data_IF_623685313008
#
_entry.id   IF_623685313008
#
_cell.length_a   1.000
_cell.length_b   1.000
_cell.length_c   1.000
_cell.angle_alpha   90.00
_cell.angle_beta   90.00
_cell.angle_gamma   90.00
#
_symmetry.space_group_name_H-M   'P 1'
#
loop_
_entity.id
_entity.type
_entity.pdbx_description
1 polymer ?
#
# COMPACT_ATOMS: atom_id res chain seq x y z
N UNK A 1 28.57 1.48 -28.03
CA UNK A 1 27.45 1.19 -26.93
C UNK A 1 28.53 0.36 -26.23
N UNK A 2 27.99 0.82 -24.68
CA UNK A 2 28.42 0.12 -23.35
C UNK A 2 27.32 -0.95 -23.10
N UNK A 3 27.80 -1.81 -23.11
CA UNK A 3 26.84 -3.61 -23.28
C UNK A 3 26.78 -3.18 -21.31
N UNK A 4 25.35 -3.57 -21.03
CA UNK A 4 24.85 -3.77 -19.84
C UNK A 4 24.48 -4.93 -19.44
N UNK A 5 25.02 -5.64 -18.24
CA UNK A 5 24.31 -6.89 -17.85
C UNK A 5 23.65 -6.85 -16.33
N UNK A 6 22.32 -7.57 -16.52
CA UNK A 6 21.47 -7.41 -15.63
C UNK A 6 22.22 -8.69 -14.44
N UNK A 7 22.13 -8.36 -13.35
CA UNK A 7 22.60 -9.61 -12.23
C UNK A 7 21.21 -9.78 -11.55
N UNK A 8 20.58 -11.05 -11.38
CA UNK A 8 19.82 -11.12 -10.18
C UNK A 8 19.88 -11.83 -9.07
N UNK A 9 19.59 -10.87 -8.45
CA UNK A 9 20.19 -11.71 -6.92
C UNK A 9 18.88 -12.23 -6.57
N UNK A 10 18.21 -13.62 -6.25
CA UNK A 10 17.67 -14.03 -5.93
C UNK A 10 17.78 -14.52 -4.45
N UNK A 11 16.61 -14.15 -3.72
CA UNK A 11 16.48 -14.79 -1.99
C UNK A 11 15.28 -15.02 -2.12
N UNK A 12 15.42 -16.74 -1.56
CA UNK A 12 14.38 -17.08 -1.00
C UNK A 12 14.10 -16.82 0.06
N UNK A 13 13.28 -16.05 1.00
CA UNK A 13 13.45 -15.93 2.10
C UNK A 13 11.94 -16.95 2.38
N UNK A 14 12.42 -18.08 3.27
CA UNK A 14 11.37 -18.76 3.40
C UNK A 14 10.04 -18.36 4.71
N UNK A 15 10.31 -17.15 4.86
CA UNK A 15 9.37 -16.53 5.36
C UNK A 15 7.51 -15.83 5.08
N UNK A 16 7.02 -16.88 5.21
CA UNK A 16 5.42 -17.14 4.54
C UNK A 16 5.25 -16.32 3.25
N UNK A 17 5.05 -17.00 2.13
CA UNK A 17 4.33 -17.06 0.87
C UNK A 17 4.85 -15.99 -0.29
N UNK A 18 6.40 -15.61 -0.12
CA UNK A 18 6.64 -14.37 -1.10
C UNK A 18 8.14 -15.09 -1.72
N UNK A 19 7.59 -15.55 -2.92
CA UNK A 19 9.09 -15.44 -3.52
C UNK A 19 9.60 -14.16 -3.70
N UNK A 20 10.85 -13.33 -3.18
CA UNK A 20 10.95 -12.48 -3.99
C UNK A 20 12.58 -12.51 -4.80
N UNK A 21 12.38 -11.77 -5.85
CA UNK A 21 13.29 -11.49 -6.91
C UNK A 21 13.65 -9.83 -6.50
N UNK A 22 14.98 -9.90 -6.52
CA UNK A 22 15.87 -8.47 -6.76
C UNK A 22 16.52 -8.90 -8.11
N UNK A 23 16.44 -8.24 -8.93
CA UNK A 23 16.31 -7.62 -10.09
C UNK A 23 17.56 -6.42 -10.53
N UNK A 24 18.76 -6.69 -10.42
CA UNK A 24 19.59 -5.36 -11.14
C UNK A 24 20.44 -4.93 -12.27
N UNK A 25 20.63 -4.02 -12.57
CA UNK A 25 21.62 -3.63 -13.64
C UNK A 25 22.89 -3.14 -13.11
N UNK A 26 23.96 -3.88 -13.52
CA UNK A 26 25.31 -3.58 -12.98
C UNK A 26 25.88 -2.93 -14.33
N UNK A 27 26.54 -1.88 -13.96
CA UNK A 27 27.77 -1.37 -15.13
C UNK A 27 29.41 -2.06 -13.99
N UNK A 28 30.08 -2.93 -15.34
CA UNK A 28 31.19 -3.50 -15.34
C UNK A 28 31.52 -4.62 -14.09
N UNK A 29 30.03 -5.32 -13.70
CA UNK A 29 30.15 -6.16 -12.99
C UNK A 29 30.47 -5.94 -11.06
N UNK A 30 30.86 -4.76 -10.96
CA UNK A 30 31.10 -4.25 -9.66
C UNK A 30 30.02 -2.97 -9.08
N UNK A 31 29.48 -2.26 -9.80
CA UNK A 31 28.64 -1.50 -9.41
C UNK A 31 27.17 -1.57 -10.02
N UNK A 32 25.91 -2.02 -8.79
CA UNK A 32 24.80 -2.03 -8.98
C UNK A 32 23.95 -0.72 -9.07
N UNK A 33 23.88 0.12 -10.98
CA UNK A 33 23.20 1.42 -10.77
C UNK A 33 21.62 1.30 -10.97
N UNK A 34 20.95 0.24 -11.11
CA UNK A 34 19.45 0.45 -10.94
C UNK A 34 19.13 -0.90 -10.44
N UNK A 35 18.03 -0.64 -10.06
CA UNK A 35 17.21 -2.48 -9.53
C UNK A 35 15.94 -2.02 -9.41
N UNK A 36 14.72 -3.25 -9.58
CA UNK A 36 13.58 -3.63 -9.49
C UNK A 36 13.39 -4.59 -8.49
N UNK A 37 12.10 -4.67 -7.56
CA UNK A 37 11.36 -5.83 -7.13
C UNK A 37 10.18 -6.29 -7.57
N UNK A 38 10.51 -7.64 -7.37
CA UNK A 38 8.82 -8.22 -7.78
C UNK A 38 8.77 -9.76 -6.66
N UNK A 39 7.50 -9.55 -5.71
CA UNK A 39 7.18 -10.50 -4.91
C UNK A 39 5.56 -10.74 -5.57
N UNK A 40 6.25 -12.09 -5.49
CA UNK A 40 5.01 -13.01 -5.56
C UNK A 40 4.02 -13.18 -4.23
N UNK A 41 2.73 -12.73 -4.50
CA UNK A 41 1.99 -12.39 -3.88
C UNK A 41 0.68 -13.12 -3.57
N UNK A 42 -0.17 -13.24 -2.90
CA UNK A 42 -1.70 -13.78 -3.10
C UNK A 42 -1.74 -15.25 -3.78
N UNK A 43 -0.49 -16.57 -2.79
CA UNK A 43 -0.84 -17.63 -3.26
C UNK A 43 -0.25 -17.69 -4.82
N UNK A 44 0.62 -17.00 -5.60
CA UNK A 44 1.49 -17.06 -6.70
C UNK A 44 0.08 -16.38 -7.73
N UNK A 45 -0.71 -15.60 -7.40
CA UNK A 45 -2.02 -15.05 -8.41
C UNK A 45 -1.13 -13.94 -8.91
N UNK A 46 -0.26 -12.98 -7.95
CA UNK A 46 0.18 -11.60 -8.28
C UNK A 46 1.29 -11.59 -8.16
N UNK A 47 2.45 -11.14 -9.26
CA UNK A 47 3.51 -10.41 -8.91
C UNK A 47 3.49 -9.00 -8.67
N UNK A 48 3.80 -8.75 -7.46
CA UNK A 48 4.07 -7.20 -6.96
C UNK A 48 5.40 -6.35 -7.48
N UNK A 49 5.28 -5.41 -8.50
CA UNK A 49 6.64 -4.78 -8.75
C UNK A 49 6.80 -4.33 -8.02
N UNK A 50 7.94 -3.58 -7.28
CA UNK A 50 8.22 -2.56 -6.37
C UNK A 50 9.81 -2.23 -6.45
N UNK A 51 10.08 -1.10 -5.49
CA UNK A 51 11.28 -0.64 -5.13
C UNK A 51 12.15 -0.14 -6.69
N UNK A 52 11.49 -0.09 -7.59
CA UNK A 52 12.65 0.65 -8.97
C UNK A 52 13.42 1.94 -8.26
N UNK A 53 14.32 1.75 -8.46
CA UNK A 53 15.57 2.79 -8.40
C UNK A 53 16.61 2.81 -9.46
N UNK A 54 16.77 3.81 -10.18
CA UNK A 54 17.94 4.37 -10.81
C UNK A 54 19.02 5.13 -10.44
N UNK A 55 20.53 4.93 -9.83
CA UNK A 55 21.32 6.20 -9.74
C UNK A 55 21.23 7.24 -10.41
N UNK A 56 20.91 8.33 -9.59
CA UNK A 56 21.20 10.14 -10.29
C UNK A 56 21.74 10.03 -11.70
N UNK A 57 22.72 9.82 -11.93
CA UNK A 57 24.09 9.71 -12.85
C UNK A 57 23.63 8.63 -14.20
N UNK A 58 22.30 8.33 -14.02
CA UNK A 58 22.42 7.07 -15.28
C UNK A 58 20.62 7.07 -15.10
N UNK A 59 19.78 8.40 -15.05
CA UNK A 59 18.56 8.66 -14.68
C UNK A 59 18.23 9.06 -16.33
N UNK A 60 17.91 8.91 -17.09
CA UNK A 60 16.97 9.33 -18.73
C UNK A 60 17.77 8.62 -19.92
N UNK A 61 18.30 6.75 -19.09
CA UNK A 61 18.73 6.19 -20.03
C UNK A 61 18.17 5.23 -20.66
N UNK A 62 16.80 4.92 -20.29
CA UNK A 62 15.62 3.95 -20.25
C UNK A 62 16.00 2.55 -19.35
N UNK A 63 16.69 3.14 -18.33
CA UNK A 63 16.88 1.65 -17.37
C UNK A 63 15.47 1.27 -16.72
N UNK A 64 15.43 2.34 -16.26
CA UNK A 64 13.85 2.18 -15.33
C UNK A 64 12.47 1.61 -16.46
N UNK A 65 12.70 1.51 -17.72
CA UNK A 65 11.57 1.02 -18.48
C UNK A 65 12.21 -0.34 -18.86
N UNK A 66 13.64 -0.50 -18.71
CA UNK A 66 14.45 -1.66 -19.18
C UNK A 66 13.77 -2.95 -18.05
N UNK A 67 14.41 -2.78 -16.99
CA UNK A 67 13.91 -3.18 -15.37
C UNK A 67 12.26 -3.41 -15.01
N UNK A 68 11.56 -2.31 -15.64
CA UNK A 68 10.29 -2.64 -15.57
C UNK A 68 9.85 -3.94 -16.99
N UNK A 69 10.12 -3.89 -17.93
CA UNK A 69 9.95 -4.80 -18.73
C UNK A 69 10.28 -6.15 -18.49
N UNK A 70 11.50 -6.41 -17.97
CA UNK A 70 12.33 -7.27 -17.05
C UNK A 70 11.18 -7.95 -16.17
N UNK A 71 11.18 -7.38 -15.48
CA UNK A 71 10.42 -8.19 -14.28
C UNK A 71 9.00 -8.03 -14.87
N UNK A 72 8.43 -7.41 -15.43
CA UNK A 72 7.35 -8.21 -16.03
C UNK A 72 6.96 -9.20 -16.79
N UNK A 73 8.36 -9.83 -17.48
CA UNK A 73 8.63 -10.68 -18.79
C UNK A 73 8.50 -12.13 -17.97
N UNK A 74 9.22 -11.71 -16.64
CA UNK A 74 9.86 -12.50 -15.81
C UNK A 74 8.49 -13.07 -14.89
N UNK A 75 7.81 -12.36 -14.21
CA UNK A 75 6.38 -12.13 -13.61
C UNK A 75 5.41 -13.61 -14.63
N UNK A 76 5.72 -13.26 -15.58
CA UNK A 76 4.50 -13.61 -17.36
C UNK A 76 5.19 -15.53 -17.03
N UNK A 77 6.52 -15.53 -16.94
CA UNK A 77 7.21 -16.71 -17.02
C UNK A 77 7.34 -17.49 -15.90
N UNK A 78 6.80 -17.37 -15.13
CA UNK A 78 6.17 -17.96 -13.52
C UNK A 78 5.32 -17.83 -13.71
N UNK A 79 3.86 -17.80 -14.27
CA UNK A 79 2.51 -18.53 -14.25
C UNK A 79 1.60 -17.26 -13.46
N UNK A 80 2.35 -15.97 -13.20
CA UNK A 80 1.58 -15.42 -12.46
C UNK A 80 0.11 -15.11 -13.52
N UNK A 81 -0.80 -14.87 -12.74
CA UNK A 81 -2.56 -14.16 -13.59
C UNK A 81 -1.80 -12.96 -13.67
N UNK A 82 -1.74 -12.08 -12.80
CA UNK A 82 -1.08 -10.73 -13.27
C UNK A 82 -0.28 -9.69 -12.07
N UNK A 83 0.32 -8.67 -13.01
CA UNK A 83 1.44 -7.68 -12.48
C UNK A 83 0.58 -6.65 -11.61
N UNK A 84 1.50 -5.89 -10.51
CA UNK A 84 0.59 -5.18 -9.64
C UNK A 84 1.71 -4.13 -9.46
N UNK A 85 1.37 -3.01 -9.42
CA UNK A 85 2.57 -1.78 -9.11
C UNK A 85 1.51 -0.45 -8.05
N UNK A 86 2.47 -0.21 -6.96
CA UNK A 86 2.15 1.02 -6.76
C UNK A 86 2.74 2.02 -6.52
N UNK A 87 2.70 3.18 -7.36
CA UNK A 87 3.68 4.30 -7.58
C UNK A 87 2.33 5.87 -7.43
N UNK A 88 3.32 6.77 -7.11
CA UNK A 88 2.92 7.70 -6.67
C UNK A 88 3.01 8.53 -7.78
N UNK A 89 1.44 9.19 -7.76
CA UNK A 89 0.89 9.96 -8.90
C UNK A 89 1.56 11.68 -9.50
N UNK A 90 1.47 12.13 -8.26
CA UNK A 90 2.80 13.31 -8.80
C UNK A 90 4.19 13.54 -9.14
N UNK A 91 4.66 12.49 -9.16
CA UNK A 91 5.85 11.80 -10.04
C UNK A 91 5.65 12.01 -11.43
N UNK A 92 5.45 12.96 -12.04
CA UNK A 92 5.55 12.98 -13.98
C UNK A 92 5.68 11.47 -14.19
N UNK A 93 7.28 10.77 -14.14
CA UNK A 93 7.81 9.84 -15.11
C UNK A 93 7.66 8.15 -13.88
N UNK A 94 6.69 8.15 -12.79
CA UNK A 94 6.68 6.83 -12.07
C UNK A 94 5.33 6.61 -12.71
N UNK A 95 4.15 7.10 -13.28
CA UNK A 95 3.12 6.60 -13.85
C UNK A 95 3.60 6.22 -15.28
N UNK A 96 4.84 7.22 -15.93
CA UNK A 96 4.90 6.13 -17.45
C UNK A 96 5.15 5.09 -17.10
N UNK A 97 6.20 4.38 -16.66
CA UNK A 97 6.59 3.16 -16.60
C UNK A 97 5.52 2.07 -16.25
N UNK A 98 4.77 1.69 -15.60
CA UNK A 98 3.70 0.99 -15.65
C UNK A 98 2.83 0.88 -17.15
N UNK A 99 2.36 1.68 -17.87
CA UNK A 99 2.24 1.99 -18.77
C UNK A 99 2.70 1.54 -20.05
N UNK A 100 3.86 1.65 -20.04
CA UNK A 100 4.95 0.74 -21.11
C UNK A 100 4.70 -0.24 -21.05
N UNK A 101 4.52 -1.25 -20.18
CA UNK A 101 4.07 -3.16 -20.26
C UNK A 101 2.62 -3.04 -20.30
N UNK A 102 1.71 -1.93 -20.77
CA UNK A 102 0.23 -2.25 -20.69
C UNK A 102 -0.42 -2.02 -19.75
N UNK A 103 0.19 -2.13 -18.06
CA UNK A 103 -0.72 -1.30 -17.06
C UNK A 103 -1.68 -0.17 -17.07
N UNK A 104 -2.96 -0.50 -16.41
CA UNK A 104 -3.54 0.38 -16.83
C UNK A 104 -4.48 0.64 -15.19
N UNK A 105 -4.73 2.14 -14.93
CA UNK A 105 -4.65 2.18 -13.77
C UNK A 105 -6.06 2.10 -12.66
N UNK A 106 -5.67 1.20 -11.66
CA UNK A 106 -6.97 0.46 -11.64
C UNK A 106 -8.25 1.67 -10.43
N UNK A 107 -7.16 1.98 -9.28
CA UNK A 107 -6.93 2.62 -8.12
C UNK A 107 -7.03 4.18 -7.67
N UNK A 108 -7.01 4.87 -7.88
CA UNK A 108 -6.16 6.14 -6.24
C UNK A 108 -6.95 5.79 -5.09
N UNK A 109 -5.42 5.80 -4.38
CA UNK A 109 -5.31 6.40 -2.99
C UNK A 109 -4.97 7.18 -2.12
N UNK A 110 -5.21 8.29 -1.20
CA UNK A 110 -4.34 8.91 -0.84
C UNK A 110 -3.51 8.31 0.10
N UNK A 111 -2.54 9.31 0.83
CA UNK A 111 -1.28 8.78 1.72
C UNK A 111 -0.92 9.91 2.61
N UNK A 112 -1.38 10.12 3.82
CA UNK A 112 -1.38 10.74 4.45
C UNK A 112 -0.13 10.72 5.66
N UNK A 113 1.55 11.20 5.43
CA UNK A 113 2.10 10.70 6.92
C UNK A 113 2.18 12.20 7.88
N UNK A 114 1.89 11.60 8.82
CA UNK A 114 2.23 12.57 10.26
C UNK A 114 3.08 12.26 11.14
N UNK A 115 4.21 13.05 11.04
CA UNK A 115 4.53 12.95 12.40
C UNK A 115 4.59 13.94 14.19
N UNK A 116 5.25 13.33 14.95
CA UNK A 116 4.71 13.62 16.23
C UNK A 116 3.52 14.54 16.35
N UNK A 117 2.42 13.78 16.20
CA UNK A 117 1.48 13.88 16.50
C UNK A 117 1.20 14.09 18.28
N UNK A 118 0.60 15.38 18.47
CA UNK A 118 0.26 16.13 19.81
C UNK A 118 -0.99 14.94 20.41
N UNK A 119 -1.13 15.96 21.91
CA UNK A 119 -1.72 14.57 22.93
C UNK A 119 -2.88 14.83 22.54
N UNK A 120 -3.70 16.53 22.60
CA UNK A 120 -4.49 16.83 22.49
C UNK A 120 -5.55 15.35 21.41
N UNK A 121 -6.97 15.15 21.69
CA UNK A 121 -8.05 14.43 20.92
C UNK A 121 -9.32 14.71 21.72
N UNK A 122 -10.27 15.30 20.78
CA UNK A 122 -11.68 15.02 20.73
C UNK A 122 -12.35 14.02 20.78
N UNK A 123 -13.41 13.51 21.40
CA UNK A 123 -13.84 12.41 21.53
C UNK A 123 -14.59 12.24 19.87
N UNK A 124 -14.76 10.81 19.99
CA UNK A 124 -15.27 9.92 18.90
C UNK A 124 -16.78 10.30 18.97
N UNK A 125 -17.18 9.99 17.44
CA UNK A 125 -18.75 10.19 17.32
C UNK A 125 -19.45 8.62 17.05
N UNK A 126 -18.05 7.82 17.06
CA UNK A 126 -18.53 6.26 16.86
C UNK A 126 -18.37 4.99 17.74
N UNK A 127 -18.47 4.01 17.57
CA UNK A 127 -17.92 3.07 18.55
C UNK A 127 -17.31 2.21 17.38
N UNK A 128 -16.31 1.53 18.48
CA UNK A 128 -15.00 0.78 17.86
C UNK A 128 -14.78 -0.52 18.58
N UNK A 129 -15.46 -1.67 17.83
CA UNK A 129 -14.94 -3.02 18.01
C UNK A 129 -13.75 -3.54 17.25
N UNK A 130 -12.97 -4.37 18.07
CA UNK A 130 -12.31 -5.35 17.30
C UNK A 130 -13.04 -5.91 16.54
N UNK A 131 -12.40 -6.83 14.68
CA UNK A 131 -13.44 -7.46 13.95
C UNK A 131 -12.43 -8.91 13.27
N UNK A 132 -12.78 -10.06 13.84
CA UNK A 132 -12.00 -10.73 12.59
C UNK A 132 -12.48 -11.00 11.25
N UNK A 133 -11.64 -11.70 10.26
CA UNK A 133 -11.87 -11.81 9.28
C UNK A 133 -13.15 -12.43 8.58
N UNK A 134 -13.92 -13.06 9.43
CA UNK A 134 -15.46 -13.76 8.94
C UNK A 134 -16.16 -12.43 9.03
N UNK A 135 -16.04 -11.99 10.31
CA UNK A 135 -17.16 -10.24 10.27
C UNK A 135 -16.68 -9.43 9.63
N UNK A 136 -15.36 -9.24 9.06
CA UNK A 136 -14.84 -8.60 8.11
C UNK A 136 -15.31 -8.84 6.47
N UNK A 137 -15.45 -9.98 6.28
CA UNK A 137 -15.51 -10.66 4.59
C UNK A 137 -16.96 -10.73 5.06
N UNK A 138 -17.88 -11.06 6.08
CA UNK A 138 -19.25 -10.74 6.18
C UNK A 138 -20.50 -9.38 5.84
N UNK A 139 -19.16 -8.60 6.84
CA UNK A 139 -19.64 -6.73 6.29
C UNK A 139 -19.33 -6.80 4.81
N UNK A 140 -18.15 -6.49 4.27
CA UNK A 140 -17.93 -6.37 3.07
C UNK A 140 -18.77 -7.02 1.79
N UNK A 141 -19.49 -8.30 2.57
CA UNK A 141 -20.51 -8.94 1.36
C UNK A 141 -21.49 -7.72 1.88
N UNK A 142 -21.95 -7.67 2.60
CA UNK A 142 -23.17 -6.54 2.93
C UNK A 142 -22.98 -5.18 2.36
N UNK A 143 -21.73 -4.70 2.17
CA UNK A 143 -21.87 -3.40 2.13
C UNK A 143 -20.53 -3.28 0.90
N UNK A 144 -20.84 -3.92 -0.25
CA UNK A 144 -19.83 -3.87 -1.53
C UNK A 144 -19.25 -2.49 -2.07
N UNK A 145 -19.94 -1.37 -1.36
CA UNK A 145 -19.71 0.22 -1.57
C UNK A 145 -18.46 0.75 -0.83
N UNK A 146 -17.89 0.17 0.42
CA UNK A 146 -16.93 0.74 1.30
C UNK A 146 -15.74 0.37 0.95
N UNK A 147 -15.28 -0.86 0.24
CA UNK A 147 -13.89 -1.13 -0.42
C UNK A 147 -13.45 -1.11 -1.84
N UNK A 148 -13.13 0.20 -2.33
CA UNK A 148 -13.38 0.27 -4.01
C UNK A 148 -12.51 -0.95 -4.58
N UNK A 149 -13.54 -1.24 -5.64
CA UNK A 149 -12.97 -2.82 -6.52
C UNK A 149 -12.85 -3.82 -5.72
N UNK A 150 -13.07 -4.38 -4.89
CA UNK A 150 -12.77 -4.93 -3.73
C UNK A 150 -11.64 -5.52 -3.86
N UNK A 151 -10.82 -3.79 -3.52
CA UNK A 151 -9.12 -3.85 -2.84
C UNK A 151 -8.78 -3.70 -2.06
N UNK A 152 -8.62 -4.22 -0.99
CA UNK A 152 -8.03 -4.40 0.54
C UNK A 152 -6.96 -3.48 0.29
N UNK A 153 -6.51 -2.13 0.87
CA UNK A 153 -5.04 -1.77 0.97
C UNK A 153 -4.50 -1.80 2.49
N UNK A 154 -3.28 -2.78 2.69
CA UNK A 154 -2.87 -2.55 4.18
C UNK A 154 -1.10 -2.20 3.71
N UNK A 155 -0.70 -0.79 3.99
CA UNK A 155 0.61 -0.60 4.05
C UNK A 155 0.78 -0.20 2.76
N UNK A 156 2.07 -0.76 1.51
CA UNK A 156 2.56 -0.58 0.08
C UNK A 156 1.69 -1.40 -0.73
N UNK A 157 0.64 -2.34 -0.10
CA UNK A 157 -0.01 -3.32 -1.08
C UNK A 157 -1.52 -3.22 -1.42
N UNK A 158 -2.01 -4.01 -2.46
CA UNK A 158 -3.61 -4.08 -2.28
C UNK A 158 -3.86 -5.28 -2.53
N UNK A 159 -4.44 -6.31 -1.84
CA UNK A 159 -5.34 -7.52 -2.16
C UNK A 159 -6.65 -7.58 -2.73
N UNK A 160 -7.04 -8.75 -3.52
CA UNK A 160 -8.37 -9.24 -3.88
C UNK A 160 -9.00 -9.24 -1.98
N UNK A 161 -10.45 -8.71 -2.22
CA UNK A 161 -11.13 -9.26 -1.00
C UNK A 161 -11.29 -10.75 -1.34
N UNK A 162 -10.29 -11.56 -0.59
CA UNK A 162 -10.34 -12.55 -0.85
C UNK A 162 -10.97 -13.42 1.18
N UNK A 163 -11.46 -15.16 1.65
CA UNK A 163 -11.52 -14.67 3.20
C UNK A 163 -10.27 -15.84 3.49
N UNK A 164 -9.62 -15.97 2.22
CA UNK A 164 -7.99 -16.59 2.55
C UNK A 164 -7.03 -14.96 2.70
N UNK A 165 -7.66 -14.09 1.54
CA UNK A 165 -6.30 -13.26 1.80
C UNK A 165 -6.68 -12.25 3.30
N UNK A 166 -7.92 -12.02 4.37
CA UNK A 166 -8.59 -11.76 5.07
C UNK A 166 -7.76 -12.67 5.99
N UNK A 167 -7.85 -14.06 6.54
CA UNK A 167 -7.35 -14.54 7.26
C UNK A 167 -6.06 -14.33 7.34
N UNK A 168 -4.94 -14.48 6.32
CA UNK A 168 -3.68 -14.03 6.28
C UNK A 168 -3.62 -12.79 6.68
N UNK A 169 -4.18 -11.65 6.53
CA UNK A 169 -3.79 -10.56 7.07
C UNK A 169 -4.20 -10.43 8.38
N UNK A 170 -4.92 -10.91 9.18
CA UNK A 170 -4.98 -11.27 10.19
C UNK A 170 -3.90 -11.19 11.15
N UNK A 171 -2.90 -11.95 10.51
CA UNK A 171 -1.54 -12.20 11.67
C UNK A 171 -0.80 -11.45 11.60
N UNK A 172 -1.05 -9.91 11.10
CA UNK A 172 0.10 -8.59 10.56
C UNK A 172 -0.95 -7.23 10.93
N UNK A 173 -2.50 -7.46 10.88
CA UNK A 173 -3.25 -5.81 10.83
C UNK A 173 -4.20 -6.48 11.93
N UNK A 174 -4.75 -5.74 12.65
CA UNK A 174 -6.07 -5.78 13.39
C UNK A 174 -6.91 -4.86 12.53
N UNK A 175 -8.27 -6.00 12.65
CA UNK A 175 -9.25 -5.06 11.92
C UNK A 175 -10.18 -4.52 12.99
N UNK A 176 -10.62 -3.74 12.77
CA UNK A 176 -12.14 -2.96 13.48
C UNK A 176 -13.08 -1.89 12.82
N UNK A 177 -14.03 -2.61 13.13
CA UNK A 177 -15.41 -1.36 12.30
C UNK A 177 -16.42 -0.86 13.27
N UNK A 178 -16.27 0.19 12.55
CA UNK A 178 -17.15 1.43 13.15
C UNK A 178 -18.36 1.46 13.17
N UNK A 179 -19.54 1.95 14.39
CA UNK A 179 -20.61 1.97 13.86
C UNK A 179 -21.12 3.32 14.66
N UNK A 180 -22.24 3.60 13.87
CA UNK A 180 -22.61 4.72 14.78
C UNK A 180 -24.68 4.55 14.63
N UNK A 181 -25.17 4.26 15.24
CA UNK A 181 -26.92 4.29 15.77
C UNK A 181 -26.48 3.38 15.20
N UNK A 182 -25.62 1.90 15.65
CA UNK A 182 -26.03 0.70 15.39
C UNK A 182 -25.87 0.27 13.87
N UNK A 183 -25.39 1.37 13.40
CA UNK A 183 -24.78 1.14 11.53
C UNK A 183 -23.45 0.90 11.70
N UNK A 184 -23.25 0.34 10.51
CA UNK A 184 -21.45 -0.28 10.34
C UNK A 184 -21.10 1.08 9.59
N UNK A 185 -20.42 2.63 9.82
CA UNK A 185 -20.00 3.40 8.84
C UNK A 185 -18.45 3.28 8.68
N UNK A 186 -17.55 2.43 8.91
CA UNK A 186 -16.02 2.32 8.78
C UNK A 186 -15.62 1.25 8.64
N UNK A 187 -15.11 0.58 8.32
CA UNK A 187 -13.77 -0.14 8.20
C UNK A 187 -12.08 0.28 8.42
N UNK A 188 -11.40 -0.08 9.69
CA UNK A 188 -10.35 -0.10 9.35
C UNK A 188 -9.09 -1.34 9.43
N UNK A 189 -8.06 -0.80 8.72
CA UNK A 189 -7.14 -2.04 9.47
C UNK A 189 -6.03 -1.19 9.63
N UNK A 190 -5.25 -1.76 11.35
CA UNK A 190 -3.94 -0.66 11.40
C UNK A 190 -3.52 -1.66 11.79
N UNK A 191 -1.80 -1.88 12.00
CA UNK A 191 -0.79 -2.16 12.45
C UNK A 191 0.66 -1.47 12.60
N UNK A 192 1.36 -1.77 13.17
CA UNK A 192 2.70 -1.52 13.79
C UNK A 192 3.82 -1.85 12.57
N UNK A 193 4.09 -0.71 11.88
CA UNK A 193 5.17 -0.89 10.99
C UNK A 193 6.68 -0.64 11.35
N UNK A 194 8.14 -0.74 11.58
CA UNK A 194 9.27 -0.91 11.06
C UNK A 194 9.88 0.48 9.71
N UNK A 195 10.44 1.52 10.10
CA UNK A 195 10.78 2.26 9.40
C UNK A 195 12.14 2.88 9.79
N UNK A 196 12.90 3.29 8.68
CA UNK A 196 14.12 4.03 8.73
C UNK A 196 14.20 4.36 9.98
N UNK A 197 13.62 5.09 10.80
CA UNK A 197 13.25 6.23 11.47
C UNK A 197 12.81 5.65 12.72
N UNK A 198 12.40 4.38 12.72
CA UNK A 198 11.56 4.12 13.91
C UNK A 198 10.59 3.12 13.95
N UNK A 199 9.47 3.29 14.78
CA UNK A 199 8.25 2.60 14.55
C UNK A 199 7.23 3.23 14.67
N UNK A 200 6.40 3.09 13.84
CA UNK A 200 5.26 4.36 13.04
C UNK A 200 3.94 3.36 13.15
N UNK A 201 3.08 3.85 13.39
CA UNK A 201 1.43 3.45 13.17
C UNK A 201 0.79 3.45 11.82
N UNK A 202 0.68 2.69 11.21
CA UNK A 202 0.33 2.51 9.76
C UNK A 202 -1.05 2.14 9.91
N UNK A 203 -2.23 2.48 9.26
CA UNK A 203 -3.38 2.36 9.02
C UNK A 203 -4.31 2.69 7.56
N UNK A 204 -5.31 1.70 7.22
CA UNK A 204 -6.07 2.06 5.97
C UNK A 204 -7.67 2.07 6.59
N UNK A 205 -8.49 3.45 6.41
CA UNK A 205 -9.55 3.38 6.21
C UNK A 205 -9.90 3.66 5.20
N UNK A 206 -11.46 2.50 5.36
CA UNK A 206 -12.34 2.90 4.57
C UNK A 206 -14.01 3.50 5.07
N UNK A 207 -14.11 4.56 4.78
CA UNK A 207 -15.41 4.82 5.36
C UNK A 207 -16.97 5.54 4.20
N UNK A 208 -18.03 5.56 5.44
CA UNK A 208 -19.31 5.92 3.89
C UNK A 208 -19.13 7.02 3.80
N UNK A 209 -18.61 8.19 4.89
CA UNK A 209 -18.91 9.49 4.87
C UNK A 209 -17.32 10.14 5.90
N UNK A 210 -17.75 11.42 5.25
CA UNK A 210 -16.94 12.10 6.30
C UNK A 210 -17.03 12.70 7.36
N UNK A 211 -17.90 12.24 8.12
CA UNK A 211 -17.91 11.96 9.44
C UNK A 211 -17.31 10.92 10.10
N UNK A 212 -17.62 9.67 9.60
CA UNK A 212 -17.35 8.34 9.83
C UNK A 212 -15.68 8.46 9.44
N UNK A 213 -15.01 8.92 8.48
CA UNK A 213 -13.69 8.91 8.48
C UNK A 213 -12.92 9.90 9.56
N UNK A 214 -13.19 11.06 9.72
CA UNK A 214 -12.74 12.08 10.49
C UNK A 214 -13.00 10.92 12.00
N UNK A 215 -14.28 10.33 12.32
CA UNK A 215 -13.93 9.68 14.15
C UNK A 215 -13.06 8.30 13.83
N UNK A 216 -13.06 7.36 12.36
CA UNK A 216 -12.15 7.06 12.43
C UNK A 216 -10.66 6.35 12.64
N UNK A 217 -10.13 8.43 12.32
CA UNK A 217 -9.19 8.94 12.34
C UNK A 217 -8.36 8.59 13.85
N UNK A 218 -9.41 9.95 14.40
CA UNK A 218 -9.41 10.18 15.54
C UNK A 218 -8.97 8.49 16.55
N UNK A 219 -10.29 7.60 15.74
CA UNK A 219 -9.67 6.16 16.75
C UNK A 219 -8.30 6.09 16.44
N UNK A 220 -7.84 5.75 15.35
CA UNK A 220 -6.29 5.45 14.86
C UNK A 220 -5.28 6.24 15.59
N UNK A 221 -5.61 7.47 16.23
CA UNK A 221 -4.53 8.23 16.55
C UNK A 221 -4.45 7.94 18.03
N UNK A 222 -5.82 7.60 18.51
CA UNK A 222 -5.62 6.99 20.08
C UNK A 222 -5.15 5.79 20.31
N UNK A 223 -5.16 4.97 18.92
CA UNK A 223 -4.73 3.76 18.90
C UNK A 223 -2.91 3.67 19.13
N UNK A 224 -2.70 4.60 17.96
CA UNK A 224 -1.34 4.84 18.16
C UNK A 224 -0.43 5.48 19.38
N UNK A 225 -1.39 6.19 19.94
CA UNK A 225 -0.73 6.54 21.30
C UNK A 225 -0.67 5.64 22.23
N UNK A 226 -1.68 5.01 22.45
CA UNK A 226 -1.74 3.12 23.43
C UNK A 226 -0.76 3.01 22.93
N UNK A 227 -0.06 2.81 21.67
CA UNK A 227 1.38 1.68 21.31
C UNK A 227 2.69 2.94 21.57
N UNK A 228 1.92 3.78 22.52
CA UNK A 228 3.67 4.75 22.43
C UNK A 228 4.04 5.16 21.47
N UNK A 229 3.57 5.32 19.78
CA UNK A 229 4.09 5.59 19.02
C UNK A 229 3.73 7.39 18.63
N UNK A 230 4.64 7.99 17.88
CA UNK A 230 4.09 9.47 17.70
C UNK A 230 3.67 10.11 16.32
N UNK A 231 4.20 8.51 15.19
CA UNK A 231 4.19 9.09 13.76
C UNK A 231 2.87 8.43 13.23
N UNK A 232 2.64 8.18 12.36
CA UNK A 232 0.67 7.94 11.65
C UNK A 232 1.34 8.20 9.95
N UNK A 233 0.89 6.96 9.72
CA UNK A 233 0.90 7.08 8.22
C UNK A 233 -0.90 6.41 7.87
N UNK A 234 -1.21 7.34 7.24
CA UNK A 234 -2.86 6.80 7.02
C UNK A 234 -3.49 6.95 5.59
N UNK A 235 -3.65 5.42 4.98
CA UNK A 235 -3.98 5.37 3.39
C UNK A 235 -5.30 5.28 3.70
N UNK A 236 -6.12 6.53 2.43
CA UNK A 236 -7.35 6.30 2.57
C UNK A 236 -7.82 6.61 0.43
N UNK A 237 -9.63 6.61 0.70
CA UNK A 237 -9.84 6.97 -0.37
C UNK A 237 -10.00 8.50 -0.43
N UNK A 238 -9.46 9.06 -2.19
CA UNK A 238 -9.31 10.52 -1.93
C UNK A 238 -10.86 11.28 -1.70
N UNK A 239 -11.86 11.09 -1.41
CA UNK A 239 -12.70 11.87 -1.71
C UNK A 239 -12.96 12.30 -0.04
N UNK A 240 -12.42 11.63 0.84
CA UNK A 240 -11.48 12.00 2.30
C UNK A 240 -10.69 13.28 2.42
N UNK A 241 -9.79 13.47 1.56
CA UNK A 241 -8.67 14.74 1.44
C UNK A 241 -9.16 15.74 2.71
N UNK A 242 -10.29 16.21 2.06
CA UNK A 242 -10.95 17.67 2.57
C UNK A 242 -11.21 17.24 3.63
N UNK A 243 -11.73 15.90 4.80
CA UNK A 243 -12.10 16.27 5.61
C UNK A 243 -10.44 16.41 6.80
N UNK A 244 -9.83 15.86 6.60
CA UNK A 244 -8.27 15.94 7.52
C UNK A 244 -8.05 17.47 7.95
N UNK A 245 -8.39 18.45 7.58
CA UNK A 245 -8.05 19.80 8.43
C UNK A 245 -8.82 20.20 9.23
N UNK A 246 -10.85 18.99 9.43
CA UNK A 246 -11.30 19.32 10.90
C UNK A 246 -10.58 17.90 12.30
N UNK A 247 -9.04 17.96 11.87
CA UNK A 247 -8.72 17.49 12.99
C UNK A 247 -7.22 18.55 12.92
N UNK A 248 -7.32 18.99 14.08
CA UNK A 248 -6.19 19.83 14.18
C UNK A 248 -4.80 19.57 14.34
N UNK A 249 -4.64 18.74 14.92
CA UNK A 249 -3.41 17.74 14.97
C UNK A 249 -2.64 17.44 13.51
N UNK A 250 -4.02 17.68 12.57
CA UNK A 250 -2.95 17.32 11.25
C UNK A 250 -2.90 18.59 10.69
N UNK A 251 -3.15 19.64 10.90
CA UNK A 251 -3.23 21.17 9.68
C UNK A 251 -1.47 21.23 9.58
N UNK A 252 -0.61 20.86 10.62
CA UNK A 252 0.66 21.37 10.22
C UNK A 252 1.59 20.14 9.93
N UNK A 253 2.68 20.56 8.80
CA UNK A 253 3.58 19.83 8.22
C UNK A 253 3.24 18.41 8.24
N UNK A 254 2.07 17.99 7.42
CA UNK A 254 1.41 16.80 6.93
C UNK A 254 1.93 16.18 5.27
N UNK A 255 2.49 15.59 5.08
CA UNK A 255 3.17 14.62 4.06
C UNK A 255 1.79 14.26 3.31
N UNK A 256 1.21 14.65 2.32
CA UNK A 256 0.06 14.00 1.46
C UNK A 256 0.39 13.88 -0.06
N UNK A 257 0.45 12.22 -0.22
CA UNK A 257 0.68 12.06 -1.64
C UNK A 257 -0.64 11.30 -2.00
N UNK A 258 -0.35 11.45 -3.83
CA UNK A 258 -1.63 10.31 -3.97
C UNK A 258 -0.90 9.43 -4.73
N UNK A 259 -1.28 8.17 -4.91
CA UNK A 259 -0.81 7.15 -5.41
C UNK A 259 -1.74 6.24 -6.39
N UNK A 260 -1.35 5.52 -7.30
CA UNK A 260 -1.78 4.66 -8.19
C UNK A 260 -1.99 3.51 -8.38
N UNK A 261 -2.55 2.53 -8.09
CA UNK A 261 -2.31 0.96 -8.77
C UNK A 261 -2.92 0.96 -9.55
N UNK A 262 -1.35 0.44 -10.41
CA UNK A 262 -1.80 -0.11 -11.46
C UNK A 262 -1.59 -1.63 -11.92
N UNK A 263 -2.48 -2.23 -12.83
CA UNK A 263 -2.52 -3.63 -12.80
C UNK A 263 -2.29 -4.12 -14.37
N UNK A 264 -1.59 -5.01 -14.48
CA UNK A 264 -1.77 -5.81 -16.08
C UNK A 264 -2.14 -7.68 -15.88
N UNK A 265 -3.95 -7.83 -16.15
CA UNK A 265 -3.91 -8.98 -16.54
C UNK A 265 -2.48 -9.92 -17.31
N UNK A 266 -2.42 -10.93 -17.32
CA UNK A 266 -1.31 -11.82 -18.26
C UNK A 266 -1.98 -13.17 -18.71
N UNK A 267 -3.20 -13.17 -18.04
CA UNK A 267 -4.37 -14.42 -18.32
C UNK A 267 -5.18 -13.78 -19.12
#
# INVERSE_FOLDING_TARGET
MRSFKIVILREQSLCYYHLISLNGVSIDKKKIIAFGLVRIIEKGRTAWMEGLRVHPRYKRRGLGAFITKYNAGLSASQGVERVRLITELDNEISPKLPRLIGMSKRLTMNYLWKKNIGDRLSQESSEFHRATPEKVFTLLSNLPGLVPRNLLFYNWYALDLTRANLVALDKTVTFWIGTRDAKTVSLCLGLRTTGPRGSEWCCTIYAQDRSAFVSTLRFQIRIMKKNRLSDLLCIHPPKFHSAIPQIPQLQKRTYLLKFGLFERNLR
#
